data_IF_859234452725
#
_entry.id   IF_859234452725
#
_cell.length_a   1.000
_cell.length_b   1.000
_cell.length_c   1.000
_cell.angle_alpha   90.00
_cell.angle_beta   90.00
_cell.angle_gamma   90.00
#
_symmetry.space_group_name_H-M   'P 1'
#
loop_
_entity.id
_entity.type
_entity.pdbx_description
1 polymer ?
#
# COMPACT_ATOMS: atom_id res chain seq x y z
N UNK A 1 -30.64 -71.83 -28.05
CA UNK A 1 -29.09 -71.31 -29.14
C UNK A 1 -29.05 -69.87 -28.32
N UNK A 2 -28.72 -69.70 -27.37
CA UNK A 2 -27.75 -68.60 -27.29
C UNK A 2 -28.60 -67.21 -26.76
N UNK A 3 -29.19 -66.48 -26.06
CA UNK A 3 -29.34 -64.81 -25.18
C UNK A 3 -28.20 -64.73 -24.10
N UNK A 4 -26.93 -64.72 -24.68
CA UNK A 4 -26.27 -64.22 -24.04
C UNK A 4 -26.55 -62.64 -22.80
N UNK A 5 -25.98 -62.63 -21.89
CA UNK A 5 -25.64 -61.81 -20.81
C UNK A 5 -24.88 -60.38 -21.17
N UNK A 6 -25.38 -59.09 -20.82
CA UNK A 6 -24.38 -57.90 -20.62
C UNK A 6 -23.44 -58.23 -19.61
N UNK A 7 -22.18 -57.67 -19.89
CA UNK A 7 -21.39 -57.69 -18.55
C UNK A 7 -21.42 -56.08 -17.90
N UNK A 8 -21.10 -55.66 -16.68
CA UNK A 8 -20.99 -55.15 -15.86
C UNK A 8 -19.78 -54.57 -16.28
N UNK A 9 -19.38 -53.18 -16.30
CA UNK A 9 -18.15 -52.45 -16.31
C UNK A 9 -17.07 -52.19 -14.77
N UNK A 10 -16.21 -53.09 -14.84
CA UNK A 10 -15.68 -52.24 -13.61
C UNK A 10 -14.98 -51.13 -13.68
N UNK A 11 -14.81 -50.06 -12.84
CA UNK A 11 -13.92 -48.85 -12.59
C UNK A 11 -12.88 -48.72 -11.96
N UNK A 12 -11.66 -48.37 -13.00
CA UNK A 12 -10.33 -48.49 -12.58
C UNK A 12 -10.21 -47.25 -12.14
N UNK A 13 -9.36 -47.59 -10.54
CA UNK A 13 -8.90 -46.18 -9.87
C UNK A 13 -7.52 -45.68 -10.77
N UNK A 14 -7.26 -44.44 -11.18
CA UNK A 14 -6.59 -43.66 -12.05
C UNK A 14 -5.93 -42.48 -11.05
N UNK A 15 -4.46 -43.01 -10.73
CA UNK A 15 -3.62 -41.43 -10.06
C UNK A 15 -3.82 -40.23 -10.63
N UNK A 16 -3.58 -39.54 -9.71
CA UNK A 16 -3.63 -38.30 -10.46
C UNK A 16 -2.20 -38.10 -11.21
N UNK A 17 -2.39 -37.56 -12.65
CA UNK A 17 -1.08 -37.00 -13.64
C UNK A 17 -0.80 -35.95 -13.18
N UNK A 18 0.46 -35.40 -13.18
CA UNK A 18 0.79 -34.33 -12.57
C UNK A 18 0.89 -33.89 -14.27
N UNK A 19 0.27 -32.37 -14.77
CA UNK A 19 0.87 -31.82 -15.45
C UNK A 19 2.06 -30.92 -15.48
N UNK A 20 3.18 -31.42 -15.70
CA UNK A 20 4.47 -30.58 -15.73
C UNK A 20 4.58 -29.86 -16.85
N UNK A 21 4.25 -28.36 -16.93
CA UNK A 21 4.28 -27.71 -18.16
C UNK A 21 5.75 -27.46 -18.62
N UNK A 22 6.37 -28.04 -19.64
CA UNK A 22 7.61 -27.33 -19.72
C UNK A 22 7.56 -26.93 -21.03
N UNK A 23 7.82 -25.36 -20.66
CA UNK A 23 8.08 -24.56 -21.79
C UNK A 23 9.23 -24.79 -22.54
N UNK A 24 9.42 -25.49 -23.68
CA UNK A 24 10.67 -25.31 -24.52
C UNK A 24 11.26 -24.77 -25.23
N UNK A 25 12.43 -24.17 -24.98
CA UNK A 25 13.41 -23.26 -26.21
C UNK A 25 13.68 -23.67 -27.41
N UNK A 26 13.50 -22.80 -28.36
CA UNK A 26 14.16 -23.02 -29.68
C UNK A 26 13.28 -22.25 -30.65
N UNK A 27 13.66 -21.62 -31.58
CA UNK A 27 14.24 -20.39 -32.20
C UNK A 27 14.25 -19.18 -33.29
N UNK A 28 15.19 -17.95 -33.07
CA UNK A 28 14.54 -17.39 -34.20
C UNK A 28 13.69 -16.07 -34.30
N UNK A 29 13.54 -15.15 -34.24
CA UNK A 29 13.55 -13.80 -34.71
C UNK A 29 13.74 -12.54 -33.84
N UNK A 30 14.33 -11.43 -34.44
CA UNK A 30 14.89 -10.40 -33.87
C UNK A 30 13.80 -9.37 -33.38
N UNK A 31 14.07 -9.12 -31.91
CA UNK A 31 13.27 -7.58 -31.32
C UNK A 31 13.11 -7.72 -29.90
N UNK A 32 14.58 -7.06 -29.39
CA UNK A 32 14.36 -6.27 -27.97
C UNK A 32 14.05 -7.86 -26.70
N UNK A 33 14.78 -8.37 -26.36
CA UNK A 33 14.46 -8.86 -25.21
C UNK A 33 14.49 -7.74 -24.29
N UNK A 34 12.95 -7.93 -23.10
CA UNK A 34 12.82 -7.96 -21.90
C UNK A 34 13.11 -8.76 -21.01
N UNK A 35 14.57 -8.35 -20.07
CA UNK A 35 15.07 -9.55 -19.03
C UNK A 35 14.12 -9.80 -18.15
N UNK A 36 13.41 -10.98 -18.12
CA UNK A 36 12.45 -11.35 -16.75
C UNK A 36 13.41 -11.61 -15.91
N UNK A 37 13.76 -10.62 -14.87
CA UNK A 37 14.31 -11.09 -13.76
C UNK A 37 13.69 -12.53 -13.45
N UNK A 38 14.08 -13.43 -13.08
CA UNK A 38 14.11 -14.70 -12.29
C UNK A 38 13.66 -14.50 -10.97
N UNK A 39 12.83 -14.57 -9.87
CA UNK A 39 12.65 -14.45 -8.45
C UNK A 39 12.86 -15.67 -8.54
N UNK A 40 13.80 -15.52 -7.18
CA UNK A 40 14.47 -17.27 -6.58
C UNK A 40 14.67 -16.83 -5.48
N UNK A 41 13.18 -17.01 -5.00
CA UNK A 41 12.89 -17.06 -3.53
C UNK A 41 12.93 -18.18 -2.76
N UNK A 42 14.17 -18.71 -2.03
CA UNK A 42 14.03 -20.06 -1.31
C UNK A 42 12.89 -19.56 0.28
N UNK A 43 11.42 -20.00 -0.44
CA UNK A 43 10.79 -20.25 0.94
C UNK A 43 10.22 -21.23 1.85
N UNK A 44 10.14 -21.21 2.76
CA UNK A 44 10.40 -22.11 3.72
C UNK A 44 8.83 -22.18 3.90
N UNK A 45 8.31 -23.83 3.68
CA UNK A 45 6.71 -24.04 3.37
C UNK A 45 6.38 -23.37 5.31
N UNK A 46 6.00 -22.47 5.48
CA UNK A 46 4.60 -22.01 6.47
C UNK A 46 3.51 -21.68 6.16
N UNK A 47 2.30 -22.05 6.81
CA UNK A 47 1.32 -22.22 6.68
C UNK A 47 0.82 -20.43 6.86
N UNK A 48 0.03 -20.27 5.70
CA UNK A 48 -0.63 -18.68 5.59
C UNK A 48 -1.81 -18.48 5.35
N UNK A 49 -3.26 -17.99 6.29
CA UNK A 49 -4.11 -17.80 5.34
C UNK A 49 -4.32 -16.06 4.59
N UNK A 50 -4.72 -16.61 3.68
CA UNK A 50 -5.34 -15.37 2.42
C UNK A 50 -6.61 -14.69 2.52
N UNK A 51 -6.67 -13.26 2.58
CA UNK A 51 -7.62 -12.68 2.45
C UNK A 51 -7.70 -12.19 1.00
N UNK A 52 -8.71 -12.40 -0.46
CA UNK A 52 -8.61 -11.82 -1.33
C UNK A 52 -9.33 -10.73 -1.79
N UNK A 53 -9.47 -9.54 -2.41
CA UNK A 53 -10.45 -8.86 -3.02
C UNK A 53 -10.80 -8.96 -3.61
N UNK A 54 -12.23 -9.06 -4.38
CA UNK A 54 -13.32 -9.15 -5.28
C UNK A 54 -14.14 -7.60 -5.76
N UNK A 55 -14.52 -7.46 -6.97
CA UNK A 55 -15.29 -6.50 -7.73
C UNK A 55 -16.84 -6.30 -7.63
N UNK A 56 -17.57 -4.98 -7.60
CA UNK A 56 -18.77 -4.82 -7.84
C UNK A 56 -18.44 -3.69 -8.51
N UNK A 57 -19.68 -3.45 -9.54
CA UNK A 57 -20.33 -2.47 -10.38
C UNK A 57 -21.96 -2.36 -10.37
N UNK A 58 -21.88 -0.74 -10.21
CA UNK A 58 -23.05 0.32 -10.70
C UNK A 58 -24.03 0.61 -9.68
N UNK A 59 -24.50 1.59 -9.36
CA UNK A 59 -25.33 2.22 -8.59
C UNK A 59 -26.95 2.75 -8.56
N UNK A 60 -27.63 3.88 -7.81
CA UNK A 60 -27.19 3.85 -6.54
C UNK A 60 -28.64 3.88 -5.70
N UNK A 61 -28.45 4.20 -4.67
CA UNK A 61 -29.82 3.95 -3.38
C UNK A 61 -30.55 3.02 -2.77
N UNK A 62 -29.63 2.17 -1.74
CA UNK A 62 -30.49 1.99 -0.77
C UNK A 62 -29.32 1.61 0.06
N UNK A 63 -29.38 1.76 2.02
CA UNK A 63 -28.45 2.10 2.55
C UNK A 63 -28.25 0.23 3.13
N UNK A 64 -26.99 0.64 2.65
CA UNK A 64 -26.92 -0.92 3.34
C UNK A 64 -25.03 -0.82 2.93
N UNK A 65 -24.78 -1.38 4.01
CA UNK A 65 -22.97 -1.55 4.91
C UNK A 65 -22.28 -1.18 3.33
N UNK A 66 -20.99 -1.13 3.87
CA UNK A 66 -19.68 -0.97 2.55
C UNK A 66 -19.66 -2.27 2.72
N UNK A 67 -19.22 -3.23 1.31
CA UNK A 67 -18.96 -4.66 0.98
C UNK A 67 -17.29 -4.61 2.12
N UNK A 68 -17.49 -5.58 2.96
CA UNK A 68 -16.50 -5.89 4.05
C UNK A 68 -16.08 -7.18 3.12
N UNK A 69 -14.59 -7.51 3.69
CA UNK A 69 -13.73 -8.49 3.24
C UNK A 69 -14.25 -9.85 3.79
N UNK A 70 -14.50 -10.58 2.40
CA UNK A 70 -15.33 -11.83 3.37
C UNK A 70 -14.16 -12.83 2.65
N UNK A 71 -14.33 -13.99 4.08
CA UNK A 71 -13.38 -14.54 4.19
C UNK A 71 -13.20 -15.90 3.57
N UNK A 72 -11.97 -16.46 2.77
CA UNK A 72 -11.63 -17.93 1.91
C UNK A 72 -10.31 -17.93 2.90
N UNK A 73 -10.91 -19.74 2.98
CA UNK A 73 -9.52 -20.74 3.73
C UNK A 73 -9.03 -21.20 2.81
N UNK A 74 -8.10 -21.07 2.39
CA UNK A 74 -6.82 -22.10 2.25
C UNK A 74 -5.70 -21.76 1.80
N UNK A 75 -4.16 -22.28 2.75
CA UNK A 75 -2.91 -21.39 2.38
C UNK A 75 -2.39 -21.87 0.68
N UNK A 76 -1.42 -20.67 0.84
CA UNK A 76 -0.41 -21.09 0.01
C UNK A 76 0.81 -20.16 -0.20
N UNK A 77 2.22 -20.17 -0.31
CA UNK A 77 3.30 -18.84 -0.52
C UNK A 77 2.73 -18.77 -2.32
N UNK A 78 2.08 -19.72 -2.63
CA UNK A 78 1.30 -19.62 -4.57
C UNK A 78 1.01 -18.50 -4.80
N UNK A 79 -0.20 -18.41 -3.86
CA UNK A 79 -1.35 -17.41 -4.03
C UNK A 79 -0.85 -16.19 -3.29
N UNK A 80 -0.14 -15.73 -2.55
CA UNK A 80 0.30 -14.20 -2.58
C UNK A 80 0.94 -14.35 -3.56
N UNK A 81 2.46 -15.09 -4.46
CA UNK A 81 3.03 -14.81 -5.52
C UNK A 81 2.38 -14.19 -6.50
N UNK A 82 0.98 -15.03 -6.80
CA UNK A 82 0.24 -14.56 -7.76
C UNK A 82 -0.52 -13.30 -7.17
N UNK A 83 -0.81 -13.03 -5.90
CA UNK A 83 -0.95 -11.09 -6.04
C UNK A 83 0.14 -10.25 -6.66
N UNK A 84 1.18 -10.92 -6.07
CA UNK A 84 2.50 -10.25 -6.20
C UNK A 84 2.72 -10.36 -8.27
N UNK A 85 2.79 -11.09 -8.67
CA UNK A 85 2.70 -11.35 -10.07
C UNK A 85 1.16 -10.22 -10.57
N UNK A 86 -0.01 -10.10 -9.83
CA UNK A 86 -1.17 -9.56 -10.50
C UNK A 86 -0.65 -8.37 -10.32
N UNK A 87 -0.20 -7.84 -9.48
CA UNK A 87 -0.25 -6.36 -8.76
C UNK A 87 -1.34 -5.37 -7.75
N UNK A 88 -2.06 -6.65 -7.30
CA UNK A 88 -3.46 -6.74 -6.31
C UNK A 88 -2.93 -6.53 -4.98
N UNK A 89 -3.40 -5.36 -3.87
CA UNK A 89 -3.12 -5.87 -2.76
C UNK A 89 -4.27 -7.01 -1.75
N UNK A 90 -3.58 -7.19 -0.85
CA UNK A 90 -3.77 -8.80 -0.29
C UNK A 90 -3.50 -8.56 1.23
N UNK A 91 -4.30 -9.20 2.08
CA UNK A 91 -3.79 -9.34 3.62
C UNK A 91 -3.81 -10.42 3.51
N UNK A 92 -2.86 -10.32 4.53
CA UNK A 92 -1.36 -11.89 4.58
C UNK A 92 -2.33 -11.85 6.38
N UNK A 93 -2.46 -13.12 6.93
CA UNK A 93 -3.18 -13.42 7.88
C UNK A 93 -2.55 -14.47 8.70
N UNK A 94 -1.65 -14.63 9.77
CA UNK A 94 -0.66 -15.86 10.73
C UNK A 94 0.51 -16.01 10.48
N UNK A 95 1.05 -14.50 10.18
CA UNK A 95 2.22 -14.85 9.64
C UNK A 95 3.06 -14.34 10.93
N UNK A 96 4.06 -15.19 10.69
CA UNK A 96 5.13 -14.98 12.45
C UNK A 96 5.79 -13.34 12.31
N UNK A 97 5.40 -12.84 13.02
CA UNK A 97 5.94 -11.23 12.99
C UNK A 97 7.17 -11.23 14.23
N UNK A 98 7.03 -12.34 15.17
CA UNK A 98 8.32 -12.07 16.23
C UNK A 98 6.92 -11.81 17.57
N UNK A 99 8.02 -11.71 18.66
CA UNK A 99 7.32 -11.43 19.62
C UNK A 99 6.31 -9.84 19.75
N UNK A 100 6.70 -9.01 18.62
CA UNK A 100 6.05 -7.66 18.93
C UNK A 100 4.03 -7.74 19.32
N UNK A 101 3.72 -8.46 18.36
CA UNK A 101 2.51 -8.92 18.30
C UNK A 101 1.80 -8.85 20.05
N UNK A 102 2.78 -9.44 21.13
CA UNK A 102 2.15 -9.85 22.38
C UNK A 102 3.05 -8.99 23.06
N UNK A 103 4.14 -8.57 22.85
CA UNK A 103 4.56 -7.72 23.87
C UNK A 103 4.23 -6.23 23.78
N UNK A 104 3.78 -5.24 22.69
CA UNK A 104 3.92 -4.31 22.27
C UNK A 104 2.64 -3.39 22.83
N UNK A 105 2.51 -3.84 24.36
CA UNK A 105 1.45 -3.07 25.07
C UNK A 105 1.99 -1.09 25.17
N UNK A 106 1.44 -0.42 25.68
CA UNK A 106 1.87 1.07 25.85
C UNK A 106 2.83 0.76 26.99
N UNK A 107 2.94 -0.13 28.39
CA UNK A 107 3.99 -0.05 29.36
C UNK A 107 5.16 0.08 28.44
N UNK A 108 5.25 -1.76 28.01
CA UNK A 108 6.35 -2.32 27.07
C UNK A 108 6.58 -1.01 26.62
N UNK A 109 6.61 -0.43 25.16
CA UNK A 109 6.72 0.80 24.77
C UNK A 109 7.29 1.63 25.28
N UNK A 110 6.65 2.47 25.78
CA UNK A 110 7.05 3.53 27.15
C UNK A 110 8.47 3.21 27.67
N UNK A 111 8.91 2.10 28.32
CA UNK A 111 10.08 1.49 29.00
C UNK A 111 11.14 1.38 27.52
N UNK A 112 11.03 0.78 26.82
CA UNK A 112 11.77 0.34 25.48
C UNK A 112 12.73 1.29 25.54
N UNK A 113 12.06 2.23 24.82
CA UNK A 113 12.58 3.47 24.52
C UNK A 113 12.72 4.76 24.97
N UNK A 114 12.05 4.96 26.37
CA UNK A 114 12.31 5.78 27.33
C UNK A 114 11.95 7.20 26.69
N UNK A 115 12.70 8.17 27.18
CA UNK A 115 12.89 9.49 27.04
C UNK A 115 12.94 10.18 25.73
N UNK A 116 13.37 8.94 24.95
CA UNK A 116 14.23 9.38 23.16
C UNK A 116 12.92 10.59 23.05
N UNK A 117 13.45 11.65 22.35
CA UNK A 117 12.83 12.84 21.49
C UNK A 117 12.70 12.37 20.40
N UNK A 118 10.94 12.33 20.02
CA UNK A 118 10.42 11.70 18.61
C UNK A 118 9.40 13.22 17.91
N UNK A 119 9.68 13.23 16.43
CA UNK A 119 8.91 14.31 16.05
C UNK A 119 7.74 13.93 15.38
N UNK A 120 6.61 14.44 16.12
CA UNK A 120 4.85 13.99 16.23
C UNK A 120 4.58 15.00 15.33
N UNK A 121 3.40 14.74 14.39
CA UNK A 121 2.17 15.02 14.46
C UNK A 121 0.70 15.37 15.39
N UNK A 122 0.48 16.51 15.62
CA UNK A 122 -0.64 16.35 16.93
C UNK A 122 -1.71 17.55 15.82
N UNK A 123 -2.95 17.04 16.13
CA UNK A 123 -4.12 17.59 15.14
C UNK A 123 -5.12 17.60 16.22
N UNK A 124 -5.99 18.61 16.58
CA UNK A 124 -7.06 19.11 16.70
C UNK A 124 -8.37 18.24 16.33
N UNK A 125 -8.38 17.91 15.46
CA UNK A 125 -9.29 17.21 14.53
C UNK A 125 -9.01 15.49 14.14
N UNK A 126 -9.79 14.64 14.29
CA UNK A 126 -9.21 13.43 13.50
C UNK A 126 -8.89 13.33 11.89
N UNK A 127 -9.58 13.76 11.15
CA UNK A 127 -9.27 13.99 10.00
C UNK A 127 -8.12 15.12 9.76
N UNK A 128 -7.01 14.84 9.01
CA UNK A 128 -5.77 15.36 9.11
C UNK A 128 -6.04 16.21 7.57
N UNK A 129 -5.27 17.42 7.22
CA UNK A 129 -5.63 17.93 5.82
C UNK A 129 -4.32 18.42 5.66
N UNK A 130 -3.83 17.69 4.26
CA UNK A 130 -2.08 18.33 4.33
C UNK A 130 -2.43 19.60 3.46
N UNK A 131 -3.59 19.86 2.84
CA UNK A 131 -3.74 21.59 1.96
C UNK A 131 -3.38 22.38 2.69
N UNK A 132 -4.73 22.73 3.61
CA UNK A 132 -4.51 23.67 4.57
C UNK A 132 -3.56 23.49 5.74
N UNK A 133 -2.94 22.06 6.25
CA UNK A 133 -2.36 22.20 6.86
C UNK A 133 -2.64 22.05 8.73
N UNK A 134 -3.85 21.51 8.90
CA UNK A 134 -4.54 21.54 10.05
C UNK A 134 -3.97 21.00 11.08
N UNK A 135 -2.61 20.84 11.17
CA UNK A 135 -1.86 19.76 12.11
C UNK A 135 -0.18 20.45 12.53
N UNK A 136 -0.16 20.37 13.39
CA UNK A 136 1.32 20.93 13.41
C UNK A 136 2.15 19.97 14.16
N UNK A 137 3.47 20.19 13.52
CA UNK A 137 5.07 19.37 14.29
C UNK A 137 5.39 19.45 15.53
N UNK A 138 5.27 18.78 16.39
CA UNK A 138 5.87 18.74 17.55
C UNK A 138 7.31 17.58 18.26
N UNK A 139 7.51 18.06 18.91
CA UNK A 139 8.60 16.65 19.86
C UNK A 139 7.54 16.22 21.57
N UNK A 140 8.25 15.17 21.40
CA UNK A 140 8.00 14.56 22.64
C UNK A 140 8.67 13.72 23.16
N UNK A 141 8.83 13.28 24.64
CA UNK A 141 9.52 11.99 24.65
C UNK A 141 8.71 10.60 24.60
N UNK A 142 9.68 9.93 24.07
CA UNK A 142 8.82 8.73 23.34
C UNK A 142 7.91 8.18 24.35
N UNK A 143 8.04 7.84 25.86
CA UNK A 143 7.33 7.58 26.76
C UNK A 143 6.05 7.92 26.93
N UNK A 144 6.43 9.68 26.92
CA UNK A 144 5.20 10.81 26.99
C UNK A 144 4.49 10.39 26.24
N UNK A 145 4.83 10.76 24.64
CA UNK A 145 4.13 10.36 23.49
C UNK A 145 2.93 9.51 23.36
N UNK A 146 3.62 8.08 23.09
CA UNK A 146 3.11 6.39 23.60
C UNK A 146 1.71 6.52 24.05
N UNK A 147 1.47 6.91 25.74
CA UNK A 147 0.99 7.35 26.75
C UNK A 147 0.12 8.23 26.05
N UNK A 148 0.02 9.64 25.45
CA UNK A 148 -0.97 10.61 25.03
C UNK A 148 -1.25 9.95 23.89
N UNK A 149 -0.80 9.38 23.00
CA UNK A 149 -1.42 8.65 22.00
C UNK A 149 -2.47 7.65 22.51
N UNK A 150 -2.45 6.94 23.30
CA UNK A 150 -3.34 5.83 23.94
C UNK A 150 -4.65 6.03 24.72
N UNK A 151 -4.07 7.83 24.61
CA UNK A 151 -5.39 8.66 25.86
C UNK A 151 -6.34 8.77 24.48
N UNK A 152 -8.01 9.55 25.18
CA UNK A 152 -8.81 9.88 24.28
C UNK A 152 -8.73 11.45 24.51
N UNK A 153 -8.74 12.00 26.43
CA UNK A 153 -8.91 13.08 26.76
C UNK A 153 -7.56 12.77 27.64
N UNK A 154 -6.84 14.23 27.29
CA UNK A 154 -5.25 14.89 27.43
C UNK A 154 -5.39 16.06 29.03
N UNK A 155 -4.26 15.33 29.78
CA UNK A 155 -4.25 16.02 30.90
C UNK A 155 -3.24 17.41 30.04
N UNK A 156 -2.41 16.71 29.72
CA UNK A 156 -1.51 18.32 29.29
C UNK A 156 -1.30 17.56 27.95
N UNK A 157 -1.84 18.78 26.99
CA UNK A 157 -1.73 18.78 25.76
C UNK A 157 -1.51 20.01 24.88
N UNK A 158 -1.20 20.16 23.63
CA UNK A 158 -0.53 21.52 22.88
C UNK A 158 -1.71 22.87 21.68
N UNK A 159 -2.84 21.52 21.84
CA UNK A 159 -4.11 22.60 21.08
C UNK A 159 -4.74 22.48 22.20
N UNK A 160 -5.50 20.61 21.60
CA UNK A 160 -7.31 20.51 22.82
C UNK A 160 -6.94 19.15 23.36
N UNK A 161 -7.84 19.59 24.64
CA UNK A 161 -8.03 18.10 25.56
C UNK A 161 -7.99 16.81 24.57
N UNK A 162 -8.59 16.82 23.39
CA UNK A 162 -9.16 15.27 22.52
C UNK A 162 -8.18 15.54 21.40
N UNK A 163 -6.91 16.13 21.20
CA UNK A 163 -6.44 16.47 19.90
C UNK A 163 -5.58 15.08 19.83
N UNK A 164 -4.96 14.63 18.51
CA UNK A 164 -5.10 13.38 18.32
C UNK A 164 -3.34 13.57 17.66
N UNK A 165 -2.69 12.60 17.96
CA UNK A 165 -1.18 12.03 17.80
C UNK A 165 -1.15 11.52 17.16
N UNK A 166 0.26 11.55 15.76
CA UNK A 166 0.51 10.63 15.03
C UNK A 166 2.38 10.85 15.03
N UNK A 167 2.86 9.47 15.22
CA UNK A 167 4.35 9.43 14.71
C UNK A 167 4.48 8.40 13.21
N UNK A 168 5.50 8.81 12.73
CA UNK A 168 5.75 8.24 11.55
C UNK A 168 7.89 8.53 11.87
N UNK A 169 8.18 7.67 12.07
CA UNK A 169 9.34 7.58 12.13
C UNK A 169 10.73 8.27 10.81
N UNK A 170 11.79 8.71 10.64
CA UNK A 170 12.23 9.19 9.86
C UNK A 170 13.94 8.77 9.96
N UNK A 171 14.55 8.65 9.12
CA UNK A 171 15.84 8.43 9.39
C UNK A 171 16.56 9.93 10.41
N UNK A 172 17.80 9.48 10.72
CA UNK A 172 18.44 10.44 11.73
C UNK A 172 18.63 11.89 10.52
N UNK A 173 19.26 12.17 9.35
CA UNK A 173 19.22 12.95 8.66
C UNK A 173 17.96 12.81 7.69
N UNK A 174 17.28 13.25 7.88
CA UNK A 174 15.54 13.27 6.76
C UNK A 174 15.90 13.77 5.74
N UNK A 175 17.19 14.28 5.27
CA UNK A 175 17.46 14.54 4.04
C UNK A 175 18.14 13.53 3.49
N UNK A 176 19.02 12.96 4.17
CA UNK A 176 19.78 11.32 3.26
C UNK A 176 19.77 10.47 3.93
N UNK A 177 18.83 10.21 5.22
CA UNK A 177 18.57 8.79 5.60
C UNK A 177 17.22 8.44 5.98
N UNK A 178 16.98 7.27 5.26
CA UNK A 178 15.90 6.60 5.16
C UNK A 178 14.91 6.10 6.58
N UNK A 179 14.51 5.76 6.91
CA UNK A 179 13.89 4.94 8.24
C UNK A 179 14.17 4.07 8.43
N UNK A 180 14.32 3.47 9.21
CA UNK A 180 15.21 1.91 9.55
C UNK A 180 14.48 1.68 10.87
N UNK A 181 13.67 1.15 11.50
CA UNK A 181 13.36 0.49 12.72
C UNK A 181 14.76 -0.01 13.30
N UNK A 182 15.48 -0.96 12.57
CA UNK A 182 16.65 -1.46 13.18
C UNK A 182 17.71 -0.22 13.64
N UNK A 183 17.99 0.77 13.42
CA UNK A 183 18.93 1.78 13.63
C UNK A 183 18.15 2.68 14.31
N UNK A 184 16.67 3.32 14.01
CA UNK A 184 16.22 4.06 15.38
C UNK A 184 15.45 3.82 16.29
N UNK A 185 15.39 2.07 16.23
CA UNK A 185 14.63 1.59 17.47
C UNK A 185 15.22 0.58 17.64
N UNK A 186 16.45 0.31 17.99
CA UNK A 186 16.76 -1.00 17.83
C UNK A 186 16.45 -2.16 18.93
N UNK A 187 16.00 -1.62 19.71
CA UNK A 187 15.37 -2.32 21.16
C UNK A 187 14.07 -3.15 20.56
N UNK A 188 13.01 -2.56 20.27
CA UNK A 188 12.12 -2.67 19.48
C UNK A 188 12.39 -3.94 18.09
N UNK A 189 13.30 -3.42 16.81
CA UNK A 189 13.58 -4.29 16.45
C UNK A 189 13.90 -5.51 16.52
N UNK A 190 14.09 -6.44 17.88
CA UNK A 190 14.47 -6.93 17.70
C UNK A 190 13.28 -8.13 18.24
N UNK A 191 12.03 -7.67 18.69
CA UNK A 191 10.90 -8.36 18.60
C UNK A 191 10.26 -8.50 17.30
N UNK A 192 10.62 -7.83 16.28
CA UNK A 192 10.01 -7.68 14.82
C UNK A 192 10.72 -8.94 14.02
N UNK A 193 10.23 -9.86 13.08
CA UNK A 193 10.18 -10.40 12.10
C UNK A 193 9.58 -9.70 10.80
N UNK A 194 10.19 -9.38 10.32
CA UNK A 194 9.64 -9.03 8.87
C UNK A 194 9.52 -10.13 7.75
N UNK A 195 8.55 -10.10 7.14
CA UNK A 195 8.20 -11.47 6.23
C UNK A 195 9.29 -11.52 5.27
N UNK A 196 9.68 -12.33 4.60
CA UNK A 196 10.89 -12.17 3.58
C UNK A 196 10.32 -13.21 2.24
N UNK A 197 9.64 -12.07 1.75
CA UNK A 197 9.30 -11.87 0.49
C UNK A 197 9.76 -11.09 -0.73
N UNK A 198 10.63 -10.54 -0.54
CA UNK A 198 11.67 -9.30 -1.19
C UNK A 198 13.28 -9.95 -0.69
N UNK A 199 13.66 -9.74 -2.01
CA UNK A 199 15.07 -9.88 -1.31
C UNK A 199 16.14 -8.65 -0.84
N UNK A 200 17.08 -9.13 -0.06
CA UNK A 200 17.82 -8.25 0.83
C UNK A 200 18.45 -6.99 0.19
N UNK A 201 18.37 -6.66 -1.00
CA UNK A 201 19.41 -6.10 -1.59
C UNK A 201 18.14 -5.11 -2.62
N UNK A 202 16.82 -5.35 -2.02
CA UNK A 202 15.90 -4.47 -2.49
C UNK A 202 15.12 -3.76 -1.36
N UNK A 203 15.38 -3.71 0.06
CA UNK A 203 14.70 -3.51 1.02
C UNK A 203 15.46 -1.99 0.38
N UNK A 204 14.33 -1.23 1.05
CA UNK A 204 14.26 0.45 1.06
C UNK A 204 14.23 0.97 2.45
N UNK A 205 13.43 0.94 3.16
CA UNK A 205 13.08 1.71 4.55
C UNK A 205 11.87 0.77 5.19
N UNK A 206 11.90 0.92 6.69
CA UNK A 206 10.81 0.44 7.58
C UNK A 206 10.72 1.67 8.44
N UNK A 207 9.54 1.73 8.02
CA UNK A 207 9.05 3.23 9.03
C UNK A 207 7.80 2.25 9.98
N UNK A 208 8.29 3.27 11.52
CA UNK A 208 7.56 2.99 12.20
C UNK A 208 6.34 3.73 12.62
N UNK A 209 5.13 3.19 12.64
CA UNK A 209 3.98 4.14 12.91
C UNK A 209 3.02 3.72 14.13
N UNK A 210 2.96 5.20 15.21
CA UNK A 210 1.94 5.09 16.17
C UNK A 210 1.11 6.26 15.76
N UNK A 211 -0.40 5.97 16.28
CA UNK A 211 -1.76 6.76 16.18
C UNK A 211 -2.05 6.71 16.75
N UNK A 212 -3.39 7.76 17.67
CA UNK A 212 -4.24 7.92 18.33
C UNK A 212 -5.44 7.41 17.29
N UNK A 213 -6.53 6.96 18.03
CA UNK A 213 -8.05 6.49 18.01
C UNK A 213 -8.46 7.36 17.18
N UNK A 214 -8.98 7.29 16.01
CA UNK A 214 -9.55 8.47 15.37
C UNK A 214 -9.09 9.02 14.43
N UNK A 215 -7.63 8.95 14.04
CA UNK A 215 -6.97 9.01 12.88
C UNK A 215 -7.28 9.03 12.09
N UNK A 216 -7.42 9.97 10.72
CA UNK A 216 -7.26 9.56 9.61
C UNK A 216 -6.43 10.45 8.72
N UNK A 217 -5.69 9.62 8.01
CA UNK A 217 -4.17 9.92 6.88
C UNK A 217 -5.26 10.20 5.62
N UNK A 218 -4.82 11.55 5.03
CA UNK A 218 -4.89 11.58 3.46
C UNK A 218 -4.79 10.35 2.66
N UNK A 219 -5.47 10.25 1.53
CA UNK A 219 -4.99 9.41 0.77
C UNK A 219 -4.23 9.93 -0.17
N UNK A 220 -3.02 8.86 -0.65
CA UNK A 220 -1.74 9.14 -1.20
C UNK A 220 -1.16 7.30 -1.70
N UNK A 221 -0.22 7.87 -2.79
CA UNK A 221 0.24 6.73 -2.75
C UNK A 221 2.31 6.61 -2.66
N UNK A 222 2.37 5.61 -2.83
CA UNK A 222 4.19 5.36 -2.96
C UNK A 222 4.48 4.42 -3.92
N UNK A 223 5.91 5.04 -4.05
CA UNK A 223 6.41 4.37 -5.63
C UNK A 223 7.31 3.15 -5.43
N UNK A 224 7.51 2.88 -4.11
CA UNK A 224 7.59 1.71 -3.16
C UNK A 224 6.60 0.62 -3.10
N UNK A 225 7.16 -1.02 -3.08
CA UNK A 225 5.77 -2.01 -2.78
C UNK A 225 5.88 -1.80 -1.28
N UNK A 226 5.12 -2.21 -0.42
CA UNK A 226 5.12 -1.76 0.88
C UNK A 226 4.00 -3.40 1.68
N UNK A 227 4.76 -3.16 2.63
CA UNK A 227 3.95 -4.23 3.20
C UNK A 227 3.58 -3.31 4.60
N UNK A 228 2.52 -3.22 5.23
CA UNK A 228 1.92 -2.34 6.39
C UNK A 228 1.45 -3.69 7.28
N UNK A 229 2.29 -4.10 8.32
CA UNK A 229 2.06 -4.97 9.22
C UNK A 229 1.64 -3.90 10.55
N UNK A 230 0.20 -4.72 10.98
CA UNK A 230 -0.60 -3.49 12.13
C UNK A 230 0.01 -5.18 13.44
N UNK A 231 0.75 -4.39 14.20
CA UNK A 231 1.27 -4.93 15.67
C UNK A 231 0.37 -4.82 16.23
N UNK A 232 -0.16 -3.40 16.63
CA UNK A 232 -1.11 -3.66 18.23
C UNK A 232 -2.56 -2.96 17.72
N UNK A 233 -3.86 -2.65 17.67
CA UNK A 233 -5.07 -2.31 17.68
C UNK A 233 -5.35 -2.23 16.27
N UNK A 234 -6.56 -1.85 16.03
CA UNK A 234 -7.64 -1.94 14.59
C UNK A 234 -7.53 -0.89 13.70
N UNK A 235 -7.37 -1.41 12.36
CA UNK A 235 -6.90 -0.12 11.26
C UNK A 235 -7.67 -0.57 10.21
N UNK A 236 -8.87 0.57 9.43
CA UNK A 236 -9.29 0.37 8.47
C UNK A 236 -8.61 1.16 7.27
N UNK A 237 -8.10 0.80 6.28
CA UNK A 237 -7.64 0.90 5.18
C UNK A 237 -8.77 1.06 3.98
N UNK A 238 -8.11 2.03 2.91
CA UNK A 238 -9.28 2.01 1.88
C UNK A 238 -8.31 2.34 0.83
N UNK A 239 -8.37 1.79 -0.34
CA UNK A 239 -7.65 1.34 -1.68
C UNK A 239 -8.38 1.61 -2.53
N UNK A 240 -7.40 2.23 -3.78
CA UNK A 240 -8.21 3.15 -5.27
C UNK A 240 -6.75 1.76 -6.25
N UNK A 241 -7.43 1.96 -7.48
CA UNK A 241 -6.14 1.39 -8.45
C UNK A 241 -4.86 2.40 -8.57
N UNK A 242 -4.15 2.03 -9.21
CA UNK A 242 -3.52 3.31 -9.92
C UNK A 242 -3.94 3.54 -10.89
N UNK A 243 -4.99 3.21 -11.66
CA UNK A 243 -5.86 3.69 -13.00
C UNK A 243 -6.85 4.25 -12.49
N UNK A 244 -7.30 4.37 -11.30
CA UNK A 244 -8.59 5.78 -10.83
C UNK A 244 -7.32 7.29 -10.37
N UNK A 245 -6.28 7.33 -10.82
CA UNK A 245 -5.84 8.26 -10.63
C UNK A 245 -6.27 9.76 -11.18
N UNK A 246 -7.07 9.36 -12.26
CA UNK A 246 -7.68 10.62 -13.16
C UNK A 246 -9.37 10.86 -12.15
N UNK A 247 -9.89 10.13 -11.17
CA UNK A 247 -10.72 10.44 -10.35
C UNK A 247 -10.58 10.87 -9.19
N UNK A 248 -9.43 10.76 -8.46
CA UNK A 248 -8.92 11.04 -7.13
C UNK A 248 -8.28 12.29 -7.11
N UNK A 249 -8.32 13.52 -8.09
CA UNK A 249 -7.87 14.82 -7.66
C UNK A 249 -6.66 14.61 -6.98
N UNK A 250 -5.45 14.06 -7.85
CA UNK A 250 -4.07 14.43 -7.74
C UNK A 250 -3.78 16.01 -7.29
N UNK A 251 -2.72 16.33 -6.01
CA UNK A 251 -1.96 17.30 -6.04
C UNK A 251 -0.45 16.24 -5.55
N UNK A 252 -0.09 16.50 -6.51
CA UNK A 252 1.78 15.05 -6.32
C UNK A 252 1.38 13.96 -6.15
N UNK A 253 1.42 13.65 -5.16
CA UNK A 253 1.17 12.03 -4.56
C UNK A 253 -0.23 12.02 -3.40
N UNK A 254 -0.39 13.08 -3.34
CA UNK A 254 -2.01 13.12 -2.56
C UNK A 254 -3.25 13.28 -3.30
N UNK A 255 -4.14 13.03 -3.12
CA UNK A 255 -5.73 12.84 -3.16
C UNK A 255 -6.14 14.35 -2.79
N UNK A 256 -6.62 15.24 -3.28
CA UNK A 256 -7.39 16.27 -2.54
C UNK A 256 -8.67 16.07 -1.67
N UNK A 257 -9.27 14.64 -1.97
CA UNK A 257 -10.14 13.98 -1.55
C UNK A 257 -10.25 13.54 0.34
N UNK A 258 -10.28 14.65 0.76
CA UNK A 258 -10.00 13.98 2.42
C UNK A 258 -11.01 13.22 2.95
N UNK A 259 -12.21 13.34 2.91
CA UNK A 259 -13.64 12.45 3.22
C UNK A 259 -13.95 11.68 2.31
N UNK A 260 -13.28 10.41 2.19
CA UNK A 260 -13.62 9.08 1.05
C UNK A 260 -14.63 8.40 1.37
N UNK A 261 -15.51 8.57 3.03
CA UNK A 261 -17.09 8.11 3.04
C UNK A 261 -18.09 8.83 2.43
N UNK A 262 -17.78 10.09 2.67
CA UNK A 262 -19.07 10.94 2.28
C UNK A 262 -18.14 12.15 2.03
N UNK A 263 -17.53 12.17 0.30
CA UNK A 263 -17.30 12.83 -0.25
C UNK A 263 -17.35 14.16 -0.64
N UNK A 264 -16.97 15.38 -1.09
CA UNK A 264 -17.87 16.55 -1.71
C UNK A 264 -18.16 16.64 -3.36
N UNK A 265 -19.11 15.93 -3.52
CA UNK A 265 -19.55 15.70 -4.74
C UNK A 265 -19.71 17.09 -5.56
N UNK A 266 -19.84 17.77 -5.23
CA UNK A 266 -19.97 19.52 -6.35
C UNK A 266 -18.42 19.68 -6.41
N UNK A 267 -17.53 19.86 -5.38
CA UNK A 267 -15.86 20.01 -5.83
C UNK A 267 -15.26 19.24 -6.33
N UNK A 268 -15.59 17.68 -6.06
CA UNK A 268 -15.07 16.00 -6.25
C UNK A 268 -16.31 15.23 -7.60
N UNK A 269 -17.23 16.11 -8.54
CA UNK A 269 -17.75 14.77 -9.43
C UNK A 269 -17.41 13.42 -9.89
N UNK A 270 -15.81 13.79 -9.87
CA UNK A 270 -15.56 12.21 -10.77
C UNK A 270 -15.14 11.14 -9.57
N UNK A 271 -15.10 11.73 -8.73
CA UNK A 271 -14.38 10.64 -7.59
C UNK A 271 -15.40 9.30 -7.06
N UNK A 272 -16.76 9.77 -7.42
CA UNK A 272 -17.61 8.69 -7.87
C UNK A 272 -16.94 7.36 -8.31
N UNK A 273 -16.24 7.86 -9.58
CA UNK A 273 -15.90 6.77 -10.90
C UNK A 273 -14.71 6.07 -9.96
N UNK A 274 -14.11 6.72 -9.34
CA UNK A 274 -13.10 5.42 -8.26
C UNK A 274 -13.59 4.57 -7.93
N UNK A 275 -12.90 3.40 -7.91
CA UNK A 275 -13.21 1.61 -7.40
C UNK A 275 -12.48 1.96 -6.01
N UNK A 276 -13.41 2.02 -4.82
CA UNK A 276 -12.94 1.44 -3.37
C UNK A 276 -12.97 0.06 -3.22
N UNK A 277 -11.40 -0.36 -2.47
CA UNK A 277 -11.59 -1.31 -2.40
C UNK A 277 -11.07 -1.10 -0.70
N UNK A 278 -11.36 -1.85 0.70
CA UNK A 278 -11.23 -1.89 1.39
C UNK A 278 -11.22 -2.97 2.41
N UNK A 279 -10.27 -2.79 3.76
CA UNK A 279 -9.70 -3.99 4.44
C UNK A 279 -9.76 -3.17 5.99
N UNK A 280 -9.84 -4.32 6.95
CA UNK A 280 -9.76 -3.87 8.47
C UNK A 280 -8.83 -4.77 8.25
N UNK A 281 -7.66 -4.48 8.98
CA UNK A 281 -6.07 -4.90 9.51
C UNK A 281 -6.58 -4.78 10.97
N UNK A 282 -6.22 -6.33 11.97
CA UNK A 282 -6.21 -6.43 13.07
C UNK A 282 -5.11 -6.98 13.39
N UNK A 283 -4.76 -6.78 14.66
CA UNK A 283 -3.58 -7.28 15.28
C UNK A 283 -2.84 -8.83 14.92
N UNK A 284 -1.43 -8.30 13.87
CA UNK A 284 -0.64 -9.57 13.76
C UNK A 284 -1.14 -9.45 11.83
N UNK A 285 -2.17 -9.04 11.20
CA UNK A 285 -2.63 -8.82 10.14
C UNK A 285 -1.13 -7.59 9.15
N UNK A 286 -0.76 -8.48 7.73
CA UNK A 286 0.35 -7.89 7.01
C UNK A 286 -0.88 -7.66 5.81
N UNK A 287 -0.97 -6.21 5.33
CA UNK A 287 -1.51 -5.80 3.88
C UNK A 287 0.03 -5.51 3.33
N UNK A 288 -0.31 -6.23 2.07
CA UNK A 288 0.43 -5.69 1.22
C UNK A 288 -0.23 -4.78 -0.07
N UNK A 289 0.81 -3.29 -0.59
CA UNK A 289 0.13 -2.70 -1.02
C UNK A 289 1.24 -2.28 -2.44
N UNK A 290 0.70 -3.07 -3.31
CA UNK A 290 1.72 -3.12 -4.13
C UNK A 290 1.68 -1.01 -5.07
N UNK A 291 3.30 -0.99 -5.45
CA UNK A 291 3.76 0.11 -5.86
C UNK A 291 2.52 0.83 -6.63
N UNK A 292 2.55 2.12 -6.02
CA UNK A 292 1.33 2.83 -7.04
C UNK A 292 -0.17 3.13 -6.62
N UNK A 293 -0.42 1.99 -5.54
CA UNK A 293 -1.80 1.79 -5.09
C UNK A 293 -2.16 3.24 -4.54
N UNK A 294 -3.32 3.55 -4.43
CA UNK A 294 -3.42 4.76 -3.40
C UNK A 294 -3.86 3.93 -2.12
N UNK A 295 -4.01 4.50 -1.30
CA UNK A 295 -4.53 4.02 0.07
C UNK A 295 -4.85 5.74 0.97
N UNK A 296 -5.28 5.26 1.92
CA UNK A 296 -6.25 6.04 3.08
C UNK A 296 -6.25 5.46 4.23
N UNK A 297 -6.15 5.94 5.49
CA UNK A 297 -5.91 5.22 6.22
C UNK A 297 -6.49 5.47 8.27
N UNK A 298 -7.58 4.91 8.09
CA UNK A 298 -8.19 5.14 9.47
C UNK A 298 -7.56 4.06 10.86
N UNK A 299 -7.00 4.92 11.98
CA UNK A 299 -6.91 4.19 13.29
C UNK A 299 -7.91 4.20 13.79
N UNK A 300 -9.14 2.70 13.97
CA UNK A 300 -9.63 2.71 14.86
C UNK A 300 -9.71 2.62 16.50
N UNK A 301 -8.34 2.25 16.73
CA UNK A 301 -8.01 1.99 17.89
C UNK A 301 -6.67 2.90 17.88
N UNK A 302 -6.08 3.23 19.02
CA UNK A 302 -4.75 2.88 19.43
C UNK A 302 -4.02 2.41 18.84
N UNK A 303 -2.86 2.55 18.15
CA UNK A 303 -2.38 1.35 17.39
C UNK A 303 -0.97 1.84 16.84
N UNK A 304 0.20 0.41 16.65
CA UNK A 304 0.97 0.42 16.56
C UNK A 304 1.37 -0.66 14.85
N UNK A 305 2.24 0.14 14.40
CA UNK A 305 2.38 -0.58 13.24
C UNK A 305 3.60 -0.20 12.34
N UNK A 306 3.99 -1.55 11.41
CA UNK A 306 5.45 -0.99 11.00
C UNK A 306 5.14 -1.64 9.21
N UNK A 307 5.55 -0.72 8.47
CA UNK A 307 5.54 -0.42 7.17
C UNK A 307 6.62 -0.87 6.37
N UNK A 308 6.80 -1.80 5.80
CA UNK A 308 7.98 -2.06 4.83
C UNK A 308 8.28 -1.92 3.61
N UNK A 309 9.20 -1.02 2.94
CA UNK A 309 9.36 -0.65 1.49
C UNK A 309 10.31 -1.05 1.21
N UNK A 310 9.63 -1.84 -0.11
CA UNK A 310 10.92 -2.52 -0.93
C UNK A 310 10.91 -1.84 -2.07
N UNK A 311 12.12 -1.85 -3.19
CA UNK A 311 12.20 -1.56 -4.62
C UNK A 311 11.81 -3.18 -5.43
N UNK A 312 10.45 -2.50 -6.01
CA UNK A 312 9.95 -3.42 -7.31
C UNK A 312 11.04 -3.37 -8.33
N UNK A 313 11.79 -1.94 -8.94
CA UNK A 313 12.41 -2.05 -10.05
C UNK A 313 13.35 -2.13 -9.78
N UNK A 314 14.36 -2.41 -10.64
CA UNK A 314 15.88 -2.05 -10.48
C UNK A 314 16.24 -0.76 -9.60
N UNK A 315 17.20 -0.43 -8.95
CA UNK A 315 17.46 0.17 -8.07
C UNK A 315 18.22 1.40 -8.97
N UNK A 316 18.34 1.56 -9.85
CA UNK A 316 18.99 2.67 -10.86
C UNK A 316 17.47 3.24 -11.40
N UNK A 317 16.37 2.77 -11.51
CA UNK A 317 15.38 3.27 -11.59
C UNK A 317 14.62 4.29 -10.88
N UNK A 318 15.47 4.26 -9.83
CA UNK A 318 14.65 5.30 -8.52
C UNK A 318 15.60 6.91 -8.10
N UNK A 319 14.98 7.70 -7.90
CA UNK A 319 16.17 8.90 -7.39
C UNK A 319 16.76 8.34 -6.22
N UNK A 320 18.07 8.47 -5.80
CA UNK A 320 18.93 8.43 -5.25
C UNK A 320 18.72 9.47 -3.65
N UNK A 321 17.66 10.41 -3.89
CA UNK A 321 17.70 11.79 -3.32
C UNK A 321 16.52 11.51 -2.50
N UNK A 322 15.53 10.08 -3.03
CA UNK A 322 14.64 9.72 -1.98
C UNK A 322 14.57 9.55 -0.63
N UNK A 323 14.76 9.21 0.58
CA UNK A 323 14.46 9.16 1.55
C UNK A 323 13.15 8.57 2.01
N UNK A 324 11.95 9.37 1.06
CA UNK A 324 10.58 8.84 1.74
C UNK A 324 10.09 7.71 0.75
N UNK A 325 10.24 7.56 -0.29
CA UNK A 325 9.56 6.70 -1.03
C UNK A 325 8.68 7.20 -2.08
N UNK A 326 8.50 8.65 -2.40
CA UNK A 326 7.36 9.22 -3.23
C UNK A 326 8.01 10.21 -4.15
N UNK A 327 9.10 9.93 -4.34
CA UNK A 327 9.70 10.37 -5.82
C UNK A 327 9.46 9.93 -6.50
N UNK A 328 8.71 10.27 -7.83
CA UNK A 328 8.98 9.24 -9.23
C UNK A 328 9.89 9.05 -9.73
N UNK A 329 10.16 7.13 -10.33
CA UNK A 329 11.11 6.87 -10.81
C UNK A 329 11.72 7.90 -12.11
N UNK A 330 13.17 7.71 -11.87
CA UNK A 330 13.96 8.74 -13.22
C UNK A 330 13.42 9.45 -13.92
N UNK A 331 12.79 7.92 -15.00
CA UNK A 331 12.15 8.08 -15.95
C UNK A 331 11.14 8.72 -16.53
N UNK A 332 10.26 8.54 -15.30
CA UNK A 332 8.54 9.06 -15.46
C UNK A 332 9.21 10.63 -14.74
N UNK A 333 9.95 11.31 -14.05
CA UNK A 333 10.05 12.70 -13.77
C UNK A 333 10.90 13.22 -14.85
N UNK A 334 12.05 12.70 -15.56
CA UNK A 334 12.51 12.95 -16.81
C UNK A 334 11.39 13.32 -17.80
N UNK A 335 10.43 12.37 -18.27
CA UNK A 335 9.20 12.13 -19.12
C UNK A 335 8.10 13.35 -18.94
N UNK A 336 7.81 13.71 -17.59
CA UNK A 336 7.05 14.94 -17.18
C UNK A 336 7.71 15.87 -17.35
N UNK A 337 9.34 16.44 -17.13
CA UNK A 337 9.70 17.55 -17.72
C UNK A 337 9.71 18.20 -19.19
N UNK A 338 9.78 16.70 -20.08
CA UNK A 338 9.88 17.27 -21.36
C UNK A 338 8.43 17.65 -21.69
N UNK A 339 7.37 16.79 -20.80
CA UNK A 339 5.92 17.21 -21.48
C UNK A 339 5.84 18.53 -21.29
N UNK A 340 6.13 19.13 -20.26
CA UNK A 340 5.90 20.64 -19.57
C UNK A 340 6.49 21.01 -20.91
N UNK A 341 7.92 21.17 -21.11
CA UNK A 341 8.35 21.63 -22.10
C UNK A 341 8.12 21.81 -23.52
N UNK A 342 7.41 20.64 -24.43
CA UNK A 342 6.30 20.65 -25.03
C UNK A 342 5.04 21.56 -25.15
N UNK A 343 4.25 21.27 -23.63
CA UNK A 343 3.08 22.12 -23.77
C UNK A 343 3.81 24.19 -23.09
N UNK A 344 4.65 24.20 -22.99
CA UNK A 344 5.07 25.62 -23.20
C UNK A 344 5.52 25.80 -24.63
N UNK A 345 5.84 24.80 -25.81
CA UNK A 345 6.12 25.48 -26.88
C UNK A 345 4.07 25.73 -27.60
N UNK A 346 3.11 24.53 -27.02
CA UNK A 346 1.78 24.84 -27.35
C UNK A 346 1.17 26.59 -27.00
N UNK A 347 2.08 26.85 -25.83
CA UNK A 347 1.49 28.07 -25.36
C UNK A 347 1.64 29.57 -26.44
N UNK A 348 2.57 29.17 -27.62
CA UNK A 348 2.81 30.43 -28.65
C UNK A 348 1.78 30.34 -29.47
N UNK A 349 0.82 29.91 -29.59
CA UNK A 349 -0.41 29.24 -30.54
C UNK A 349 -1.65 30.08 -29.96
N UNK A 350 -2.63 30.65 -29.97
CA UNK A 350 -3.62 30.67 -29.98
C UNK A 350 -4.90 29.64 -29.07
N UNK A 351 -5.39 30.11 -28.22
CA UNK A 351 -6.02 29.40 -27.15
C UNK A 351 -6.78 27.75 -28.22
N UNK A 352 -7.54 27.82 -29.04
CA UNK A 352 -8.40 27.16 -29.50
C UNK A 352 -7.31 26.13 -30.26
N UNK A 353 -6.40 26.69 -30.88
CA UNK A 353 -5.36 25.52 -31.52
C UNK A 353 -4.34 24.72 -30.46
N UNK A 354 -4.33 25.42 -29.11
CA UNK A 354 -3.49 24.75 -28.38
C UNK A 354 -4.35 23.95 -27.28
N UNK A 355 -5.84 23.62 -27.53
CA UNK A 355 -6.57 23.28 -26.93
C UNK A 355 -7.32 21.73 -27.76
N UNK A 356 -6.91 21.66 -29.08
CA UNK A 356 -7.34 21.37 -30.21
C UNK A 356 -6.12 20.28 -30.32
N UNK A 357 -4.25 20.72 -30.33
CA UNK A 357 -3.11 19.72 -30.41
C UNK A 357 -3.05 19.66 -28.66
N UNK A 358 -3.58 20.02 -28.03
CA UNK A 358 -3.21 19.01 -26.40
C UNK A 358 -4.15 17.65 -26.35
N UNK A 359 -5.83 18.20 -26.92
CA UNK A 359 -6.64 16.79 -27.52
C UNK A 359 -5.94 15.72 -27.73
N UNK A 360 -4.90 16.08 -28.80
CA UNK A 360 -4.32 15.29 -29.22
C UNK A 360 -3.63 14.78 -29.03
N UNK A 361 -2.98 15.13 -28.54
CA UNK A 361 -1.39 14.54 -27.39
C UNK A 361 -2.15 13.86 -26.66
N UNK A 362 -2.93 13.95 -25.91
CA UNK A 362 -3.57 12.79 -24.98
C UNK A 362 -4.07 11.69 -25.42
N UNK A 363 -4.50 12.04 -26.83
CA UNK A 363 -5.01 10.72 -27.59
C UNK A 363 -4.02 9.68 -27.97
N UNK A 364 -2.61 10.41 -28.84
CA UNK A 364 -1.90 9.92 -28.56
C UNK A 364 -1.17 9.11 -27.76
N UNK A 365 -1.24 9.70 -26.34
CA UNK A 365 -0.77 9.15 -25.58
C UNK A 365 -1.47 7.96 -25.05
N UNK A 366 -2.79 8.13 -24.58
CA UNK A 366 -3.73 6.77 -24.51
C UNK A 366 -2.97 5.58 -25.27
N UNK A 367 -3.38 6.11 -27.04
CA UNK A 367 -2.99 4.94 -27.67
C UNK A 367 -1.65 4.16 -27.57
N UNK A 368 -0.75 5.09 -27.22
CA UNK A 368 0.75 4.72 -27.31
C UNK A 368 1.10 3.91 -26.13
N UNK A 369 0.60 4.48 -24.62
CA UNK A 369 0.99 4.26 -23.84
C UNK A 369 0.39 3.29 -22.58
N UNK A 370 -1.16 3.34 -22.93
CA UNK A 370 -2.19 2.73 -21.96
C UNK A 370 -2.43 1.60 -22.63
N UNK A 371 -2.52 0.68 -21.54
CA UNK A 371 -2.35 -0.83 -21.70
C UNK A 371 -3.89 -1.44 -20.96
N UNK A 372 -4.86 -1.44 -22.68
CA UNK A 372 -6.16 -2.36 -22.37
C UNK A 372 -7.08 -3.49 -21.60
N UNK A 373 -5.27 -4.18 -21.30
CA UNK A 373 -5.26 -5.33 -20.47
C UNK A 373 -4.22 -5.83 -19.08
N UNK A 374 -5.18 -5.91 -18.16
CA UNK A 374 -4.99 -6.91 -17.00
C UNK A 374 -6.55 -7.28 -15.86
N UNK A 375 -6.52 -8.12 -16.57
CA UNK A 375 -7.86 -9.02 -16.11
C UNK A 375 -7.23 -9.70 -14.72
#
# INVERSE_FOLDING_TARGET
MDATEIPQRRVPRGGARHFLMVLSDRTKSNGHKLKHNKLHLSLRKNLITLRVAEHWNRLPREVMEPPSLEETFKPHVDMFLCHLLQRKPVVLTGLELGTCTTKWTIDYLSQAEGSKEVKIHVSAVPQMDFLSKNFVYRTLPFDVFVQRAAEVKHKEYFLTEDEKYYLRSVGEDVRKDIADIRKQFPILAEDVHIPEYFEKEQFFSSVFRISSAGLQLWTHYDVMDNFLIQVTGRKRVVLYSPRDAPYLYLSGTKSEVLDVDNPDMEKYPLFVKAKRYECVLEAGDVLFIPALWFHNVISEEFGVALNVFWKHLPPESYDKTDTYGNKDPMAASRAIQILDRALKTLEELPEEYRDFYARRMVLRIQEKAYRNDYG
#
